data_IF_062691228070
#
_entry.id   IF_062691228070
#
_cell.length_a   1.000
_cell.length_b   1.000
_cell.length_c   1.000
_cell.angle_alpha   90.00
_cell.angle_beta   90.00
_cell.angle_gamma   90.00
#
_symmetry.space_group_name_H-M   'P 1'
#
loop_
_entity.id
_entity.type
_entity.pdbx_description
1 polymer ?
#
# COMPACT_ATOMS: atom_id res chain seq x y z
N UNK A 1 8.60 13.19 18.47
CA UNK A 1 9.86 14.10 18.60
C UNK A 1 10.02 14.38 19.66
N UNK A 2 9.52 13.76 20.98
CA UNK A 2 9.45 14.48 22.40
C UNK A 2 10.39 13.51 23.12
N UNK A 3 11.06 12.52 22.68
CA UNK A 3 11.59 11.02 23.07
C UNK A 3 13.32 11.13 22.20
N UNK A 4 13.62 12.68 21.51
CA UNK A 4 14.58 12.30 20.55
C UNK A 4 14.45 11.74 19.13
N UNK A 5 13.77 11.12 18.54
CA UNK A 5 13.03 10.50 17.24
C UNK A 5 13.48 11.32 15.97
N UNK A 6 14.04 11.54 15.51
CA UNK A 6 14.66 12.56 14.22
C UNK A 6 13.17 12.15 13.66
N UNK A 7 12.82 13.33 12.92
CA UNK A 7 12.14 13.60 11.59
C UNK A 7 11.55 12.45 10.58
N UNK A 8 13.11 11.68 10.17
CA UNK A 8 13.72 10.67 9.07
C UNK A 8 12.76 9.26 9.71
N UNK A 9 13.32 8.98 10.83
CA UNK A 9 12.96 7.66 11.49
C UNK A 9 11.05 7.50 11.40
N UNK A 10 10.19 8.80 12.10
CA UNK A 10 8.85 8.69 11.96
C UNK A 10 8.21 8.28 10.42
N UNK A 11 9.34 9.11 9.60
CA UNK A 11 8.83 8.91 7.78
C UNK A 11 9.09 7.69 7.43
N UNK A 12 10.25 7.07 7.65
CA UNK A 12 11.02 5.88 6.90
C UNK A 12 10.29 4.83 8.16
N UNK A 13 9.17 4.65 9.13
CA UNK A 13 8.54 3.94 9.48
C UNK A 13 7.22 3.96 9.45
N UNK A 14 6.38 4.35 8.90
CA UNK A 14 5.22 4.68 8.21
C UNK A 14 5.36 4.24 6.05
N UNK A 15 6.38 4.85 6.05
CA UNK A 15 6.58 4.18 4.19
C UNK A 15 6.91 2.82 4.65
N UNK A 16 7.51 2.25 5.46
CA UNK A 16 7.89 0.68 5.35
C UNK A 16 6.31 0.48 5.68
N UNK A 17 5.34 0.98 6.26
CA UNK A 17 4.21 0.13 6.87
C UNK A 17 3.22 0.15 5.69
N UNK A 18 3.07 1.51 5.21
CA UNK A 18 2.68 1.56 3.94
C UNK A 18 2.84 0.73 2.62
N UNK A 19 4.00 0.53 2.63
CA UNK A 19 4.68 -0.35 1.44
C UNK A 19 4.34 -1.83 1.64
N UNK A 20 4.49 -2.73 2.87
CA UNK A 20 4.26 -3.54 3.51
C UNK A 20 2.68 -4.17 3.28
N UNK A 21 1.97 -3.06 3.42
CA UNK A 21 0.49 -2.93 3.18
C UNK A 21 -0.06 -3.16 1.82
N UNK A 22 0.53 -2.80 1.12
CA UNK A 22 0.47 -2.29 -0.50
C UNK A 22 1.47 -3.60 -0.75
N UNK A 23 2.46 -4.19 -1.06
CA UNK A 23 2.89 -5.00 -1.34
C UNK A 23 2.21 -6.35 -0.85
N UNK A 24 1.97 -6.65 0.36
CA UNK A 24 0.57 -7.77 1.02
C UNK A 24 -0.65 -7.36 0.45
N UNK A 25 -1.07 -6.36 0.46
CA UNK A 25 -2.55 -6.40 -0.55
C UNK A 25 -2.59 -6.64 -2.12
N UNK A 26 -1.58 -6.24 -2.77
CA UNK A 26 -1.24 -6.32 -3.73
C UNK A 26 -1.14 -8.20 -4.18
N UNK A 27 -0.28 -8.66 -3.54
CA UNK A 27 -0.02 -10.38 -3.58
C UNK A 27 -1.32 -10.60 -3.01
N UNK A 28 -2.17 -10.34 -2.21
CA UNK A 28 -3.56 -11.15 -1.82
C UNK A 28 -4.77 -11.07 -3.02
N UNK A 29 -4.60 -9.56 -3.80
CA UNK A 29 -5.38 -9.49 -4.84
C UNK A 29 -5.57 -9.85 -5.37
N UNK A 30 -3.93 -10.16 -5.93
CA UNK A 30 -3.16 -11.12 -7.77
C UNK A 30 -3.83 -12.70 -7.23
N UNK A 31 -3.88 -12.93 -6.33
CA UNK A 31 -4.51 -14.39 -5.89
C UNK A 31 -5.69 -14.66 -5.84
N UNK A 32 -6.90 -13.69 -5.29
CA UNK A 32 -7.77 -13.88 -5.26
C UNK A 32 -8.17 -13.73 -7.09
N UNK A 33 -7.84 -12.48 -7.58
CA UNK A 33 -8.48 -12.58 -9.08
C UNK A 33 -7.62 -13.69 -10.04
N UNK A 34 -6.84 -14.16 -9.72
CA UNK A 34 -6.49 -15.33 -10.37
C UNK A 34 -7.47 -16.64 -10.35
N UNK A 35 -7.70 -16.73 -8.57
CA UNK A 35 -8.53 -17.66 -8.25
C UNK A 35 -10.54 -17.62 -8.95
N UNK A 36 -10.64 -16.09 -8.96
CA UNK A 36 -11.97 -15.60 -9.23
C UNK A 36 -12.22 -16.22 -10.70
N UNK A 37 -10.70 -15.63 -11.64
CA UNK A 37 -10.67 -16.10 -13.00
C UNK A 37 -10.91 -17.41 -13.65
N UNK A 38 -10.37 -18.55 -12.55
CA UNK A 38 -10.33 -19.34 -12.92
C UNK A 38 -11.65 -20.46 -12.22
N UNK A 39 -12.33 -19.90 -11.04
CA UNK A 39 -13.60 -20.24 -10.70
C UNK A 39 -14.69 -20.04 -11.80
N UNK A 40 -14.83 -18.28 -12.61
CA UNK A 40 -15.57 -17.88 -13.80
C UNK A 40 -15.55 -18.92 -15.04
N UNK A 41 -14.12 -19.13 -15.07
CA UNK A 41 -13.90 -19.97 -16.54
C UNK A 41 -14.07 -21.80 -16.63
N UNK A 42 -14.68 -21.64 -14.97
CA UNK A 42 -14.65 -23.39 -14.39
C UNK A 42 -16.53 -23.44 -14.87
N UNK A 43 -17.20 -22.31 -14.57
CA UNK A 43 -18.65 -22.61 -14.34
C UNK A 43 -19.43 -22.00 -15.37
N UNK A 44 -18.56 -20.93 -15.94
CA UNK A 44 -19.58 -20.46 -17.24
C UNK A 44 -18.26 -21.42 -18.44
N UNK A 45 -17.84 -21.73 -18.43
CA UNK A 45 -16.69 -22.50 -19.98
C UNK A 45 -15.74 -21.34 -20.56
N UNK A 46 -16.01 -19.92 -20.20
CA UNK A 46 -15.78 -18.86 -21.34
C UNK A 46 -14.34 -18.85 -20.81
N UNK A 47 -13.68 -18.56 -21.93
CA UNK A 47 -12.27 -18.43 -21.62
C UNK A 47 -12.08 -16.80 -20.92
N UNK A 48 -11.44 -17.43 -19.71
CA UNK A 48 -10.49 -15.89 -18.93
C UNK A 48 -9.26 -15.90 -18.94
N UNK A 49 -8.49 -15.61 -20.09
CA UNK A 49 -6.94 -15.86 -19.91
C UNK A 49 -6.47 -14.75 -18.91
N UNK A 50 -5.59 -15.18 -17.87
CA UNK A 50 -4.91 -14.43 -17.15
C UNK A 50 -4.06 -13.60 -18.14
N UNK A 51 -3.69 -12.62 -18.11
CA UNK A 51 -2.79 -11.66 -18.73
C UNK A 51 -1.68 -11.21 -17.48
N UNK A 52 -0.79 -11.64 -17.63
CA UNK A 52 0.43 -11.05 -17.10
C UNK A 52 0.88 -9.42 -16.98
N UNK A 53 0.55 -8.99 -18.48
CA UNK A 53 0.12 -7.09 -18.57
C UNK A 53 -0.67 -6.39 -17.39
N UNK A 54 -2.00 -7.09 -17.38
CA UNK A 54 -3.25 -6.85 -16.30
C UNK A 54 -2.52 -7.14 -14.64
N UNK A 55 -1.79 -8.33 -14.26
CA UNK A 55 -1.32 -8.49 -13.23
C UNK A 55 -0.55 -7.31 -12.79
N UNK A 56 0.94 -7.00 -13.75
CA UNK A 56 1.52 -6.39 -13.34
C UNK A 56 1.35 -5.16 -13.44
N UNK A 57 -0.07 -4.37 -14.22
CA UNK A 57 -0.43 -3.10 -14.54
C UNK A 57 -0.74 -2.56 -13.08
N UNK A 58 -2.05 -4.00 -12.62
CA UNK A 58 -2.53 -3.68 -11.67
C UNK A 58 -1.88 -3.35 -10.02
N UNK A 59 -0.90 -4.57 -9.80
CA UNK A 59 0.53 -4.28 -9.02
C UNK A 59 1.20 -2.61 -8.72
N UNK A 60 1.32 -2.58 -9.85
CA UNK A 60 2.39 -0.66 -9.94
C UNK A 60 1.18 0.04 -9.43
N UNK A 61 -0.50 -0.02 -10.53
CA UNK A 61 -1.10 0.70 -9.53
C UNK A 61 -1.22 0.86 -8.27
N UNK A 62 -1.45 -0.69 -7.80
CA UNK A 62 -1.50 -0.31 -5.71
C UNK A 62 -0.66 0.08 -5.27
N UNK A 63 0.79 -0.27 -5.80
CA UNK A 63 1.96 0.26 -5.32
C UNK A 63 1.75 1.54 -5.26
N UNK A 64 2.03 2.13 -6.50
CA UNK A 64 1.75 4.02 -6.68
C UNK A 64 1.10 4.23 -5.83
N UNK A 65 -0.23 3.93 -5.41
CA UNK A 65 -1.02 4.51 -4.61
C UNK A 65 -0.65 4.46 -3.28
N UNK A 66 -0.29 3.39 -2.92
CA UNK A 66 0.30 2.84 -1.12
C UNK A 66 1.36 3.62 -1.01
N UNK A 67 2.43 3.65 -1.57
CA UNK A 67 3.72 5.07 -1.52
C UNK A 67 3.21 6.41 -1.65
N UNK A 68 2.35 6.97 -2.29
CA UNK A 68 1.96 8.49 -2.72
C UNK A 68 1.21 8.51 -1.25
N UNK A 69 -0.20 7.44 -0.68
CA UNK A 69 -1.00 8.24 -0.16
C UNK A 69 0.18 7.44 1.67
N UNK A 70 1.25 6.74 1.51
CA UNK A 70 2.28 6.04 2.65
C UNK A 70 3.09 8.05 2.92
N UNK A 71 3.31 7.96 1.76
CA UNK A 71 4.33 8.72 1.65
C UNK A 71 3.92 10.28 2.07
N UNK A 72 3.01 10.93 1.56
CA UNK A 72 1.78 12.66 1.97
C UNK A 72 1.88 12.78 3.47
N UNK A 73 1.27 11.23 3.96
CA UNK A 73 0.78 11.89 5.63
C UNK A 73 2.04 11.66 6.44
N UNK A 74 2.95 10.98 6.16
CA UNK A 74 4.30 10.70 6.73
C UNK A 74 5.35 11.73 6.84
N UNK A 75 5.43 12.56 5.46
CA UNK A 75 5.61 13.90 5.37
C UNK A 75 5.50 15.12 5.72
N UNK A 76 3.67 14.76 6.08
CA UNK A 76 2.81 16.06 7.14
C UNK A 76 3.39 15.82 8.63
N UNK A 77 3.12 14.34 9.18
CA UNK A 77 3.13 14.24 10.02
C UNK A 77 4.91 14.32 11.02
N UNK A 78 5.97 14.40 10.03
CA UNK A 78 7.41 14.42 10.38
C UNK A 78 7.84 15.63 10.40
N UNK A 79 6.68 16.47 10.19
CA UNK A 79 6.88 18.20 9.96
C UNK A 79 6.21 18.45 11.16
N UNK A 80 5.01 18.17 11.77
CA UNK A 80 4.70 19.42 12.80
C UNK A 80 5.66 19.39 13.86
N UNK A 81 5.68 20.34 14.34
CA UNK A 81 6.29 20.74 16.05
C UNK A 81 5.74 20.04 16.75
N UNK A 82 6.54 18.82 17.73
CA UNK A 82 6.18 18.31 19.04
C UNK A 82 5.94 19.04 19.96
N UNK A 83 5.84 19.97 20.18
CA UNK A 83 5.41 21.02 21.04
C UNK A 83 3.37 21.39 20.86
N UNK A 84 3.28 21.22 19.43
CA UNK A 84 1.71 21.54 18.66
C UNK A 84 1.81 19.42 19.04
N UNK A 85 1.94 18.62 18.51
CA UNK A 85 1.57 17.65 18.59
C UNK A 85 1.06 16.86 20.22
N UNK A 86 1.98 17.31 21.11
CA UNK A 86 1.79 17.21 22.45
C UNK A 86 0.51 18.31 23.28
N UNK A 87 0.56 19.12 22.59
CA UNK A 87 -1.03 19.97 23.18
C UNK A 87 -2.27 19.86 22.37
N UNK A 88 -2.27 18.99 21.32
CA UNK A 88 -3.25 18.66 21.55
C UNK A 88 -3.84 16.86 21.89
N UNK A 89 -4.19 17.66 23.39
CA UNK A 89 -4.92 16.53 24.16
C UNK A 89 -6.96 17.59 24.12
#
# INVERSE_FOLDING_TARGET
>A
MAIGARRLHVLLQFLAEAIFISVSGGIVGILIGAALSLAISALTGWPAPISLAAIAGGFLFSAAVGIFFGYYPARKAARLNPIEALRYE
#
